data_IF_377739567746
#
_entry.id   IF_377739567746
#
_cell.length_a   1.000
_cell.length_b   1.000
_cell.length_c   1.000
_cell.angle_alpha   90.00
_cell.angle_beta   90.00
_cell.angle_gamma   90.00
#
_symmetry.space_group_name_H-M   'P 1'
#
loop_
_entity.id
_entity.type
_entity.pdbx_description
1 polymer ?
#
# COMPACT_ATOMS: atom_id res chain seq x y z
N UNK A 1 -5.16 -1.60 -4.74
CA UNK A 1 -4.23 -1.37 -3.70
C UNK A 1 -2.76 -2.43 -3.39
N UNK A 2 -1.54 -2.94 -2.81
CA UNK A 2 -0.82 -3.34 -2.62
C UNK A 2 -1.26 -4.02 -0.86
N UNK A 3 -0.84 -4.62 -0.55
CA UNK A 3 -0.49 -5.73 0.39
C UNK A 3 0.81 -6.42 0.86
N UNK A 4 1.25 -5.72 1.91
CA UNK A 4 2.59 -5.84 2.09
C UNK A 4 3.03 -6.48 3.45
N UNK A 5 2.98 -7.77 3.58
CA UNK A 5 3.70 -8.53 5.51
C UNK A 5 5.19 -7.45 5.60
N UNK A 6 5.18 -7.26 6.48
CA UNK A 6 5.99 -6.36 7.44
C UNK A 6 6.36 -7.13 9.00
N UNK A 7 7.02 -6.79 9.17
CA UNK A 7 7.66 -7.19 10.52
C UNK A 7 6.83 -6.53 11.46
N UNK A 8 5.94 -6.00 11.31
CA UNK A 8 5.15 -5.11 12.70
C UNK A 8 3.57 -5.60 12.09
N UNK A 9 3.49 -6.61 10.92
CA UNK A 9 1.97 -7.00 10.09
C UNK A 9 1.64 -6.72 9.60
N UNK A 10 0.60 -7.14 8.71
CA UNK A 10 0.68 -6.74 7.23
C UNK A 10 -0.31 -5.00 7.16
N UNK A 11 0.37 -4.73 5.75
CA UNK A 11 0.40 -3.49 5.73
C UNK A 11 -0.40 -2.84 3.90
N UNK A 12 -1.62 -2.44 4.39
CA UNK A 12 -2.37 -1.84 2.32
C UNK A 12 -1.35 -0.67 2.49
N UNK A 13 -0.72 -0.63 1.01
CA UNK A 13 -0.61 0.61 0.62
C UNK A 13 -0.86 1.28 -1.03
N UNK A 14 -1.29 2.25 -1.38
CA UNK A 14 -1.47 2.61 -2.51
C UNK A 14 -0.36 2.54 -3.91
N UNK A 15 -1.15 2.43 -4.67
CA UNK A 15 -0.57 2.25 -6.03
C UNK A 15 0.53 2.74 -6.11
N UNK A 16 0.15 4.45 -5.93
CA UNK A 16 1.22 5.71 -6.04
C UNK A 16 2.57 5.26 -4.92
N UNK A 17 2.15 4.88 -3.50
CA UNK A 17 2.98 5.19 -2.13
C UNK A 17 4.04 4.28 -3.06
N UNK A 18 3.52 2.64 -3.04
CA UNK A 18 4.11 1.64 -3.51
C UNK A 18 5.26 2.09 -4.85
N UNK A 19 5.05 2.74 -5.55
CA UNK A 19 6.00 3.39 -5.86
C UNK A 19 6.68 4.57 -5.77
N UNK A 20 6.54 5.26 -5.19
CA UNK A 20 7.11 6.53 -4.74
C UNK A 20 8.20 6.09 -3.83
N UNK A 21 7.77 4.97 -2.81
CA UNK A 21 7.95 4.59 -1.35
C UNK A 21 8.84 2.78 -1.91
N UNK A 22 9.04 2.74 -2.99
CA UNK A 22 9.90 1.63 -2.98
C UNK A 22 10.95 0.99 -2.97
N UNK A 23 12.35 1.90 -2.66
CA UNK A 23 13.10 1.92 -1.95
C UNK A 23 12.86 2.04 -0.64
N UNK A 24 12.58 2.44 0.61
CA UNK A 24 11.90 2.24 1.68
C UNK A 24 11.31 0.84 1.81
N UNK A 25 10.44 0.49 0.98
CA UNK A 25 9.76 -1.12 0.69
C UNK A 25 10.73 -2.01 1.33
N UNK A 26 11.48 -1.89 0.48
CA UNK A 26 12.70 -2.63 0.00
C UNK A 26 13.66 -3.03 1.04
N UNK A 27 14.02 -1.49 1.47
CA UNK A 27 15.11 -1.23 2.79
C UNK A 27 15.10 -1.97 3.90
N UNK A 28 12.91 -1.84 4.06
CA UNK A 28 12.69 -2.62 5.76
C UNK A 28 11.98 -3.91 5.18
N UNK A 29 12.36 -4.53 4.28
CA UNK A 29 12.42 -5.62 3.69
C UNK A 29 10.72 -5.97 3.86
N UNK A 30 9.92 -5.17 3.26
CA UNK A 30 8.49 -5.28 3.27
C UNK A 30 8.03 -6.53 1.84
N UNK A 31 7.38 -7.59 1.82
CA UNK A 31 7.03 -8.26 1.12
C UNK A 31 5.96 -8.54 0.25
N UNK A 32 5.61 -8.16 -0.96
CA UNK A 32 4.73 -8.33 -1.62
C UNK A 32 3.72 -9.62 -1.91
N UNK A 33 2.23 -9.32 -1.17
CA UNK A 33 1.79 -10.55 -1.20
C UNK A 33 0.72 -10.60 -2.55
N UNK A 34 -0.36 -9.21 -2.35
CA UNK A 34 -1.15 -9.16 -3.42
C UNK A 34 -1.44 -7.97 -3.52
N UNK A 35 -2.24 -8.21 -4.57
CA UNK A 35 -3.29 -6.82 -4.64
C UNK A 35 -4.91 -7.22 -5.07
N UNK A 36 -4.82 -5.87 -4.15
CA UNK A 36 -6.71 -5.66 -4.39
C UNK A 36 -7.51 -4.06 -4.64
N UNK A 37 -8.30 -3.87 -5.58
CA UNK A 37 -9.35 -2.87 -5.72
C UNK A 37 -10.34 -3.29 -4.72
N UNK A 38 -10.34 -2.40 -3.48
CA UNK A 38 -11.09 -2.13 -2.74
C UNK A 38 -11.61 -0.80 -2.87
N UNK A 39 -12.37 0.26 -2.54
CA UNK A 39 -12.96 1.55 -2.32
C UNK A 39 -12.63 1.78 -1.00
N UNK A 40 -12.64 0.79 -0.09
CA UNK A 40 -12.55 1.25 1.87
C UNK A 40 -11.63 0.77 2.19
N UNK A 41 -10.48 -0.12 1.53
CA UNK A 41 -8.98 -0.08 2.16
C UNK A 41 -8.59 1.78 1.50
N UNK A 42 -7.42 1.83 2.76
CA UNK A 42 -6.79 2.76 3.16
C UNK A 42 -5.40 2.74 2.76
N UNK A 43 -4.88 3.70 2.11
CA UNK A 43 -3.17 3.37 2.02
C UNK A 43 -2.49 3.53 3.66
N UNK A 44 -1.80 2.74 4.12
CA UNK A 44 -0.82 2.96 5.39
C UNK A 44 -0.11 4.44 5.39
N UNK A 45 0.42 4.40 4.30
CA UNK A 45 1.24 5.79 4.40
C UNK A 45 0.83 7.14 4.31
N UNK A 46 -0.37 7.17 2.94
CA UNK A 46 -1.20 8.78 3.33
C UNK A 46 -2.31 8.55 3.67
N UNK A 47 -3.36 7.83 3.66
CA UNK A 47 -4.79 7.14 4.38
C UNK A 47 -5.53 7.26 3.20
N UNK A 48 -5.21 7.38 2.10
CA UNK A 48 -6.24 7.57 0.74
C UNK A 48 -6.41 6.07 0.73
N UNK A 49 -7.58 6.01 -0.27
CA UNK A 49 -7.69 4.96 -1.03
C UNK A 49 -7.37 4.62 -2.54
N UNK A 50 -6.94 3.59 -3.06
CA UNK A 50 -6.47 3.53 -4.53
C UNK A 50 -6.63 4.67 -5.43
N UNK A 51 -7.95 4.63 -5.46
CA UNK A 51 -8.82 5.48 -6.28
C UNK A 51 -9.32 6.89 -5.73
N UNK A 52 -9.15 8.13 -5.86
CA UNK A 52 -10.41 8.83 -5.63
C UNK A 52 -11.75 9.21 -6.64
N UNK A 53 -12.95 8.86 -6.57
CA UNK A 53 -13.79 9.35 -6.74
C UNK A 53 -14.30 10.56 -6.92
N UNK A 54 -13.68 11.74 -7.95
CA UNK A 54 -14.06 12.62 -7.94
C UNK A 54 -15.60 12.91 -8.22
N UNK A 55 -16.73 13.15 -7.31
CA UNK A 55 -18.09 13.09 -7.03
C UNK A 55 -18.60 13.57 -8.11
#
# INVERSE_FOLDING_TARGET
>A
MHLFETKDGDRWVCITCAEEKKEIIEENGWEWILDRDDMVLRCFLCGHPDYDFDD
#
